data_IF_347113267541
#
_entry.id   IF_347113267541
#
_cell.length_a   1.000
_cell.length_b   1.000
_cell.length_c   1.000
_cell.angle_alpha   90.00
_cell.angle_beta   90.00
_cell.angle_gamma   90.00
#
_symmetry.space_group_name_H-M   'P 1'
#
loop_
_entity.id
_entity.type
_entity.pdbx_description
1 polymer ?
#
# COMPACT_ATOMS: atom_id res chain seq x y z
N UNK A 1 9.05 -32.13 3.14
CA UNK A 1 8.16 -31.33 3.75
C UNK A 1 8.80 -30.42 4.00
N UNK A 2 8.11 -29.00 4.37
CA UNK A 2 8.62 -27.93 4.14
C UNK A 2 9.06 -27.93 6.03
N UNK A 3 10.36 -27.63 6.07
CA UNK A 3 11.10 -27.67 7.51
C UNK A 3 11.19 -26.50 7.95
N UNK A 4 10.21 -25.32 8.23
CA UNK A 4 10.23 -24.16 9.17
C UNK A 4 9.63 -24.65 9.97
N UNK A 5 10.23 -23.78 11.82
CA UNK A 5 9.54 -24.51 12.92
C UNK A 5 8.28 -23.03 13.35
N UNK A 6 8.62 -22.06 12.48
CA UNK A 6 7.32 -20.95 12.83
C UNK A 6 7.73 -20.11 11.72
N UNK A 7 6.72 -19.04 11.08
CA UNK A 7 6.73 -18.08 10.30
C UNK A 7 6.56 -17.05 10.95
N UNK A 8 6.51 -15.90 10.95
CA UNK A 8 6.87 -14.79 11.37
C UNK A 8 6.44 -13.16 9.97
N UNK A 9 5.44 -12.72 9.93
CA UNK A 9 5.10 -11.83 8.84
C UNK A 9 4.98 -10.73 8.96
N UNK A 10 6.22 -10.01 8.71
CA UNK A 10 6.10 -8.60 9.31
C UNK A 10 5.26 -7.89 7.92
N UNK A 11 4.63 -6.94 8.87
CA UNK A 11 3.50 -5.93 8.16
C UNK A 11 3.54 -4.30 9.12
N UNK A 12 2.55 -3.44 7.74
CA UNK A 12 2.62 -1.98 8.21
C UNK A 12 1.26 -2.46 9.28
N UNK A 13 1.12 -1.56 10.15
CA UNK A 13 0.17 -1.46 10.71
C UNK A 13 -1.46 -0.77 10.45
N UNK A 14 -1.40 -0.50 9.34
CA UNK A 14 -2.58 0.41 8.29
C UNK A 14 -3.39 -0.80 8.24
N UNK A 15 -4.64 -0.28 8.67
CA UNK A 15 -5.90 -1.36 8.38
C UNK A 15 -5.40 -2.06 6.99
N UNK A 16 -5.47 -1.89 5.83
CA UNK A 16 -5.44 -2.45 4.52
C UNK A 16 -3.69 -3.88 4.82
N UNK A 17 -2.79 -2.46 4.88
CA UNK A 17 -1.79 -3.74 5.13
C UNK A 17 -2.04 -4.88 6.27
N UNK A 18 -2.35 -4.80 7.32
CA UNK A 18 -3.09 -5.47 8.09
C UNK A 18 -4.00 -6.76 7.38
N UNK A 19 -5.24 -6.19 6.59
CA UNK A 19 -6.04 -7.39 6.15
C UNK A 19 -5.01 -8.19 5.41
N UNK A 20 -3.90 -7.01 4.83
CA UNK A 20 -3.08 -8.57 3.70
C UNK A 20 -2.01 -9.28 3.91
N UNK A 21 -2.05 -8.93 5.19
CA UNK A 21 -0.78 -10.11 6.05
C UNK A 21 -2.03 -10.78 6.66
N UNK A 22 -2.95 -10.55 7.06
CA UNK A 22 -3.74 -11.96 7.34
C UNK A 22 -4.41 -12.53 6.37
N UNK A 23 -4.79 -12.10 5.14
CA UNK A 23 -5.33 -13.25 4.02
C UNK A 23 -3.78 -13.94 3.94
N UNK A 24 -2.47 -13.00 3.85
CA UNK A 24 -1.46 -14.28 3.56
C UNK A 24 -1.42 -15.18 4.94
N UNK A 25 -1.57 -14.71 5.83
CA UNK A 25 -1.42 -15.69 7.04
C UNK A 25 -2.39 -17.12 7.06
N UNK A 26 -3.33 -16.66 6.60
CA UNK A 26 -4.83 -17.71 6.16
C UNK A 26 -4.32 -18.68 5.08
N UNK A 27 -3.49 -18.13 3.93
CA UNK A 27 -3.03 -19.19 3.09
C UNK A 27 -2.21 -19.48 3.51
N UNK A 28 -1.05 -19.36 4.42
CA UNK A 28 -0.13 -19.94 5.11
C UNK A 28 -0.41 -21.37 6.05
N UNK A 29 -1.33 -20.77 6.93
CA UNK A 29 -1.93 -21.62 8.13
C UNK A 29 -2.76 -23.29 7.12
N UNK A 30 -3.25 -22.95 6.03
CA UNK A 30 -4.65 -23.79 5.36
C UNK A 30 -3.55 -25.14 5.20
N UNK A 31 -2.04 -24.17 4.34
CA UNK A 31 -1.10 -25.21 3.81
C UNK A 31 -0.20 -25.86 4.62
N UNK A 32 0.15 -25.44 5.78
CA UNK A 32 0.99 -25.28 7.27
C UNK A 32 0.04 -25.64 8.37
N UNK A 33 -0.75 -26.38 8.12
CA UNK A 33 -1.70 -26.14 9.94
C UNK A 33 -1.25 -26.69 11.04
N UNK A 34 -0.21 -27.28 10.86
CA UNK A 34 0.88 -27.60 12.44
C UNK A 34 1.76 -26.93 12.82
N UNK A 35 2.06 -25.39 11.82
CA UNK A 35 2.79 -24.85 11.59
C UNK A 35 2.41 -23.37 12.55
N UNK A 36 3.14 -22.85 13.39
CA UNK A 36 3.06 -21.30 14.33
C UNK A 36 3.27 -19.90 13.23
N UNK A 37 2.05 -19.45 12.57
CA UNK A 37 2.01 -18.07 11.44
C UNK A 37 1.91 -17.09 12.14
N UNK A 38 2.88 -16.39 12.27
CA UNK A 38 2.36 -15.22 13.45
C UNK A 38 2.70 -13.82 12.40
N UNK A 39 1.98 -12.54 13.08
CA UNK A 39 2.02 -11.21 12.85
C UNK A 39 2.90 -10.07 13.38
N UNK A 40 3.91 -9.49 13.19
CA UNK A 40 4.69 -8.35 13.23
C UNK A 40 4.50 -7.32 12.77
N UNK A 41 3.47 -6.76 13.34
CA UNK A 41 3.05 -5.34 13.08
C UNK A 41 3.80 -4.44 13.33
N UNK A 42 4.53 -3.60 12.35
CA UNK A 42 5.33 -2.15 12.72
C UNK A 42 4.87 -0.91 12.12
N UNK A 43 5.18 0.14 13.05
CA UNK A 43 4.76 1.37 12.21
C UNK A 43 6.18 2.06 11.55
N UNK A 44 5.82 2.09 10.05
CA UNK A 44 7.01 3.29 9.18
C UNK A 44 7.40 4.45 9.01
N UNK A 45 8.08 4.87 8.51
CA UNK A 45 8.38 6.25 8.61
C UNK A 45 7.75 6.89 7.93
N UNK A 46 7.27 6.29 6.61
CA UNK A 46 6.05 6.40 5.74
C UNK A 46 4.84 7.16 6.26
N UNK A 47 4.68 6.34 7.59
CA UNK A 47 3.02 6.23 8.13
C UNK A 47 3.16 7.68 9.27
N UNK A 48 4.35 8.38 9.61
CA UNK A 48 4.80 9.04 10.40
C UNK A 48 4.51 10.54 9.56
N UNK A 49 5.19 10.79 8.37
CA UNK A 49 5.52 11.81 7.46
C UNK A 49 4.03 12.21 7.04
N UNK A 50 3.01 12.63 7.09
CA UNK A 50 1.66 12.87 6.33
C UNK A 50 1.88 14.63 6.00
N UNK A 51 3.48 15.23 6.32
CA UNK A 51 3.03 16.85 5.93
C UNK A 51 4.01 17.10 5.31
N UNK A 52 4.73 16.49 4.10
CA UNK A 52 5.92 17.07 3.25
C UNK A 52 5.21 15.86 2.13
N UNK A 53 5.40 16.67 0.74
CA UNK A 53 5.16 15.73 -0.77
C UNK A 53 6.10 14.65 -0.91
N UNK A 54 5.54 13.41 -1.72
CA UNK A 54 6.38 12.75 -2.49
C UNK A 54 7.53 12.70 -2.67
N UNK A 55 6.98 13.90 -3.98
CA UNK A 55 8.36 14.64 -4.80
C UNK A 55 9.39 15.24 -3.84
N UNK A 56 9.02 15.58 -2.70
CA UNK A 56 10.41 16.44 -2.23
C UNK A 56 10.80 15.44 -0.44
N UNK A 57 10.63 14.22 -0.65
CA UNK A 57 10.91 12.86 0.23
C UNK A 57 11.26 12.06 -0.47
N UNK A 58 12.09 12.39 -1.38
CA UNK A 58 13.30 11.43 -2.44
C UNK A 58 13.78 10.41 -1.56
N UNK A 59 13.33 9.20 -1.98
CA UNK A 59 13.76 7.84 -0.76
C UNK A 59 13.34 6.76 -1.67
N UNK A 60 14.16 5.86 -1.97
CA UNK A 60 13.64 4.48 -2.59
C UNK A 60 13.27 3.95 -1.13
N UNK A 61 12.71 3.11 -0.93
CA UNK A 61 11.86 2.05 0.11
C UNK A 61 11.82 2.89 1.48
N UNK A 62 11.01 3.78 1.13
CA UNK A 62 10.13 5.07 2.66
C UNK A 62 8.78 3.68 3.21
N UNK A 63 8.90 2.53 2.70
CA UNK A 63 7.46 1.58 2.76
C UNK A 63 8.05 0.51 3.21
N UNK A 64 9.42 -0.15 2.80
CA UNK A 64 9.90 -1.35 2.89
C UNK A 64 11.16 -1.36 3.82
N UNK A 65 12.12 -0.33 4.05
CA UNK A 65 13.14 -0.60 4.62
C UNK A 65 13.07 -1.11 6.43
N UNK A 66 11.97 -0.63 6.69
CA UNK A 66 11.65 -1.11 8.39
C UNK A 66 11.47 -2.81 7.88
N UNK A 67 10.61 -3.10 7.66
CA UNK A 67 10.01 -4.30 7.24
C UNK A 67 11.63 -5.52 6.67
N UNK A 68 12.27 -4.78 6.16
CA UNK A 68 13.60 -5.34 5.17
C UNK A 68 14.82 -5.25 6.92
N UNK A 69 14.43 -4.48 7.74
CA UNK A 69 15.51 -4.47 8.92
C UNK A 69 14.95 -5.79 9.72
N UNK A 70 13.66 -5.64 9.91
CA UNK A 70 13.20 -6.49 10.97
C UNK A 70 13.52 -7.74 10.33
N UNK A 71 13.18 -8.05 9.13
CA UNK A 71 13.93 -9.82 8.47
C UNK A 71 15.36 -9.95 8.37
N UNK A 72 16.39 -8.98 8.47
CA UNK A 72 17.51 -8.99 8.21
C UNK A 72 17.71 -9.18 9.97
N UNK A 73 17.10 -8.61 11.02
CA UNK A 73 17.66 -9.03 12.48
C UNK A 73 17.07 -10.29 12.71
N UNK A 74 16.19 -10.53 12.32
CA UNK A 74 15.66 -12.43 12.73
C UNK A 74 14.57 -12.31 13.04
N UNK A 75 14.08 -10.75 13.04
CA UNK A 75 12.59 -10.87 13.89
C UNK A 75 11.34 -11.08 13.06
N UNK A 76 11.54 -11.13 11.72
CA UNK A 76 10.72 -11.77 10.61
C UNK A 76 11.06 -12.62 10.07
N UNK A 77 10.28 -13.62 9.10
CA UNK A 77 10.63 -14.24 8.26
C UNK A 77 10.37 -14.39 6.74
N UNK A 78 9.53 -13.68 6.56
CA UNK A 78 8.68 -12.40 5.16
C UNK A 78 8.00 -11.67 5.62
N UNK A 79 8.15 -10.84 4.47
CA UNK A 79 7.48 -9.52 4.60
C UNK A 79 5.90 -9.43 3.59
N UNK A 80 5.45 -8.84 3.73
CA UNK A 80 3.56 -8.51 2.85
C UNK A 80 3.33 -6.93 2.53
N UNK A 81 3.52 -7.20 0.93
CA UNK A 81 3.61 -5.56 0.68
C UNK A 81 2.20 -5.68 -0.59
N UNK A 82 1.53 -4.63 -0.73
CA UNK A 82 1.13 -4.18 -1.84
C UNK A 82 2.32 -4.19 -3.20
N UNK A 83 1.81 -4.80 -4.28
CA UNK A 83 3.32 -5.16 -5.31
C UNK A 83 3.44 -3.58 -5.48
N UNK A 84 2.50 -3.18 -5.62
CA UNK A 84 2.86 -1.48 -6.51
C UNK A 84 3.73 -0.76 -5.32
N UNK A 85 4.04 -0.79 -4.43
CA UNK A 85 4.47 -0.27 -3.20
C UNK A 85 6.29 -0.99 -3.10
N UNK A 86 6.47 -2.03 -3.55
CA UNK A 86 7.88 -2.38 -3.33
C UNK A 86 8.79 -1.95 -4.44
N UNK A 87 10.14 -1.59 -4.22
CA UNK A 87 10.68 -1.02 -5.08
C UNK A 87 11.16 -1.78 -6.34
N UNK A 88 11.60 -1.71 -7.35
CA UNK A 88 12.13 -2.15 -8.57
C UNK A 88 13.47 -2.69 -8.30
N UNK A 89 14.53 -2.19 -7.29
CA UNK A 89 15.85 -2.97 -6.88
C UNK A 89 15.58 -3.47 -5.70
N UNK A 90 15.74 -3.96 -4.78
CA UNK A 90 15.26 -4.52 -3.69
C UNK A 90 17.27 -4.18 -3.31
N UNK A 91 16.66 -4.69 -1.97
CA UNK A 91 18.62 -4.88 -1.31
C UNK A 91 18.97 -6.21 -1.22
N UNK A 92 20.27 -6.12 -1.55
CA UNK A 92 21.17 -7.28 -1.27
C UNK A 92 20.56 -7.98 -0.09
N UNK A 93 19.88 -9.22 -0.54
CA UNK A 93 20.16 -10.59 0.54
C UNK A 93 18.43 -10.81 0.63
N UNK A 94 17.57 -9.53 -0.42
CA UNK A 94 16.20 -9.73 0.00
C UNK A 94 15.63 -9.84 -1.69
N UNK A 95 14.76 -10.78 -1.83
CA UNK A 95 14.11 -11.52 -2.70
C UNK A 95 12.31 -11.43 -2.82
N UNK A 96 11.99 -11.27 -3.86
CA UNK A 96 10.44 -11.10 -3.55
C UNK A 96 10.03 -12.19 -4.73
N UNK A 97 9.68 -13.54 -3.67
CA UNK A 97 9.90 -14.69 -3.47
C UNK A 97 8.41 -15.30 -4.12
N UNK A 98 7.18 -14.86 -3.95
CA UNK A 98 5.82 -14.99 -4.25
C UNK A 98 5.23 -13.71 -4.77
N UNK A 99 4.33 -13.87 -5.90
CA UNK A 99 3.31 -12.48 -5.90
C UNK A 99 1.84 -13.69 -6.15
N UNK A 100 0.76 -12.76 -4.89
CA UNK A 100 -0.61 -13.50 -5.17
C UNK A 100 -1.28 -13.56 -6.18
N UNK A 101 -2.29 -14.06 -6.41
CA UNK A 101 -3.77 -13.94 -7.13
C UNK A 101 -4.10 -12.40 -7.21
N UNK A 102 -4.02 -12.30 -8.53
CA UNK A 102 -4.30 -10.28 -8.67
C UNK A 102 -5.60 -10.10 -8.82
N UNK A 103 -5.95 -8.69 -7.70
CA UNK A 103 -7.72 -8.84 -7.66
C UNK A 103 -7.77 -7.88 -8.24
N UNK A 104 -8.84 -6.98 -8.49
CA UNK A 104 -9.11 -6.24 -9.74
C UNK A 104 -8.44 -4.74 -9.23
N UNK A 105 -7.16 -4.94 -10.52
CA UNK A 105 -6.33 -3.86 -11.26
C UNK A 105 -7.10 -2.19 -11.60
N UNK A 106 -8.23 -2.08 -11.34
CA UNK A 106 -8.52 -0.79 -12.45
C UNK A 106 -8.67 0.13 -10.97
N UNK A 107 -8.63 1.35 -11.61
CA UNK A 107 -8.53 2.76 -10.66
C UNK A 107 -10.44 2.71 -10.19
N UNK A 108 -10.51 3.53 -9.55
CA UNK A 108 -12.75 3.89 -8.88
C UNK A 108 -12.70 5.02 -8.64
N UNK A 109 -13.31 5.60 -9.24
CA UNK A 109 -14.31 6.93 -9.01
C UNK A 109 -15.19 7.03 -7.96
N UNK A 110 -14.58 8.08 -6.72
CA UNK A 110 -15.17 7.79 -5.69
C UNK A 110 -15.97 9.02 -5.31
N UNK A 111 -16.82 9.35 -5.02
CA UNK A 111 -17.92 10.77 -5.15
C UNK A 111 -18.79 10.62 -4.01
N UNK A 112 -19.29 11.35 -3.07
CA UNK A 112 -20.72 11.49 -2.38
C UNK A 112 -21.75 12.27 -3.65
N UNK A 113 -21.27 13.10 -4.36
CA UNK A 113 -22.04 14.07 -5.35
C UNK A 113 -22.37 13.93 -6.61
N UNK A 114 -20.92 12.65 -7.53
CA UNK A 114 -21.18 13.08 -9.10
C UNK A 114 -20.91 11.34 -9.31
N UNK A 115 -21.51 10.81 -10.63
CA UNK A 115 -21.59 9.44 -10.73
C UNK A 115 -19.94 8.82 -11.40
N UNK A 116 -19.68 10.21 -12.31
CA UNK A 116 -18.67 9.58 -12.95
C UNK A 116 -17.63 11.16 -12.78
N UNK A 117 -16.08 11.42 -13.51
CA UNK A 117 -15.51 12.04 -14.29
C UNK A 117 -16.28 13.44 -14.97
N UNK A 118 -17.03 12.48 -15.82
CA UNK A 118 -17.34 13.14 -16.89
C UNK A 118 -18.92 14.43 -16.29
N UNK A 119 -19.39 14.25 -15.45
CA UNK A 119 -20.83 14.78 -14.75
C UNK A 119 -19.99 16.33 -13.93
N UNK A 120 -18.79 16.50 -13.38
CA UNK A 120 -18.36 17.00 -13.07
C UNK A 120 -17.90 18.28 -13.60
N UNK A 121 -18.53 19.30 -12.68
CA UNK A 121 -18.62 20.75 -13.51
C UNK A 121 -17.50 21.60 -13.73
N UNK A 122 -16.87 22.52 -14.60
CA UNK A 122 -15.64 23.03 -14.49
C UNK A 122 -15.35 23.87 -13.18
N UNK A 123 -14.00 23.64 -12.59
CA UNK A 123 -13.00 24.14 -11.27
C UNK A 123 -13.73 22.84 -10.05
N UNK A 124 -14.47 21.34 -10.59
CA UNK A 124 -14.57 20.67 -9.38
C UNK A 124 -13.23 20.64 -9.46
N UNK A 125 -13.12 19.71 -8.14
CA UNK A 125 -12.22 19.11 -7.32
C UNK A 125 -11.64 17.88 -7.31
N UNK A 126 -10.45 17.50 -7.64
CA UNK A 126 -10.00 15.98 -7.75
C UNK A 126 -9.06 15.17 -6.69
N UNK A 127 -8.91 14.55 -5.79
CA UNK A 127 -8.38 14.02 -5.18
C UNK A 127 -7.10 12.77 -5.64
N UNK A 128 -5.76 13.33 -5.68
CA UNK A 128 -5.09 12.48 -5.88
C UNK A 128 -3.21 12.91 -5.81
N UNK A 129 -2.64 12.49 -5.02
CA UNK A 129 -1.30 12.35 -5.12
C UNK A 129 -0.37 11.07 -6.42
N UNK A 130 -0.90 10.67 -6.74
CA UNK A 130 -0.14 10.06 -8.02
C UNK A 130 -0.15 10.84 -8.92
N UNK A 131 1.17 10.96 -9.34
CA UNK A 131 1.56 11.23 -10.57
C UNK A 131 0.72 10.65 -12.09
N UNK A 132 0.96 9.09 -11.76
CA UNK A 132 0.08 8.57 -12.87
C UNK A 132 -1.14 8.74 -13.23
N UNK A 133 -1.99 9.10 -11.78
CA UNK A 133 -3.74 9.68 -11.98
C UNK A 133 -3.31 10.68 -12.46
N UNK A 134 -3.46 12.09 -11.58
CA UNK A 134 -3.00 13.26 -12.12
C UNK A 134 -2.90 13.43 -13.97
N UNK A 135 -1.76 12.97 -14.11
CA UNK A 135 -2.03 13.14 -16.04
C UNK A 135 -2.48 12.52 -16.69
N UNK A 136 -3.62 11.34 -16.57
CA UNK A 136 -4.71 10.94 -17.16
C UNK A 136 -5.67 12.12 -16.63
N UNK A 137 -6.02 12.30 -15.30
CA UNK A 137 -6.97 13.15 -15.62
C UNK A 137 -7.03 14.97 -16.16
N UNK A 138 -6.35 15.90 -16.13
CA UNK A 138 -5.21 16.83 -16.62
C UNK A 138 -5.70 16.20 -18.13
N UNK A 139 -5.18 15.30 -19.13
CA UNK A 139 -5.05 14.80 -20.32
C UNK A 139 -6.33 15.06 -21.00
N UNK A 140 -7.12 14.16 -20.05
CA UNK A 140 -9.15 14.00 -20.43
C UNK A 140 -10.13 14.71 -20.05
N UNK A 141 -9.68 15.63 -18.86
CA UNK A 141 -10.94 16.43 -18.06
C UNK A 141 -10.02 18.03 -18.00
N UNK A 142 -9.48 18.48 -18.70
CA UNK A 142 -8.69 19.43 -18.42
C UNK A 142 -9.49 20.78 -17.92
N UNK A 143 -10.57 20.80 -17.42
CA UNK A 143 -11.52 21.63 -16.54
C UNK A 143 -11.50 21.25 -15.02
N UNK A 144 -11.05 20.16 -14.99
CA UNK A 144 -11.04 19.77 -13.86
C UNK A 144 -9.45 20.09 -12.65
N UNK A 145 -10.04 20.56 -11.28
CA UNK A 145 -8.77 20.71 -10.45
C UNK A 145 -8.09 19.82 -9.71
N UNK A 146 -7.28 19.45 -10.16
CA UNK A 146 -6.40 18.45 -9.30
C UNK A 146 -5.69 18.65 -8.17
N UNK A 147 -6.16 18.25 -6.93
CA UNK A 147 -5.34 18.43 -5.83
C UNK A 147 -4.60 17.34 -5.62
N UNK A 148 -3.48 17.30 -4.48
CA UNK A 148 -3.24 16.12 -4.06
C UNK A 148 -3.93 16.02 -2.47
N UNK A 149 -4.03 14.22 -2.39
CA UNK A 149 -4.09 14.02 -1.41
C UNK A 149 -3.83 12.92 -0.39
N UNK A 150 -3.36 12.81 0.29
CA UNK A 150 -2.29 11.82 1.42
C UNK A 150 -3.56 10.85 2.99
N UNK A 151 -2.93 10.20 3.09
CA UNK A 151 -3.04 9.25 3.96
C UNK A 151 -3.65 8.01 3.88
N UNK A 152 -4.40 6.85 4.71
CA UNK A 152 -4.66 6.17 4.30
C UNK A 152 -6.18 6.13 3.21
N UNK A 153 -6.89 5.02 3.07
CA UNK A 153 -7.73 4.84 2.26
C UNK A 153 -8.82 5.63 3.39
N UNK A 154 -9.05 5.33 4.62
CA UNK A 154 -9.88 6.03 5.54
C UNK A 154 -9.92 7.26 5.53
N UNK A 155 -8.89 7.62 6.00
CA UNK A 155 -8.39 8.94 5.89
C UNK A 155 -8.57 10.05 4.43
N UNK A 156 -8.15 9.40 3.88
CA UNK A 156 -8.84 10.26 2.58
C UNK A 156 -10.17 9.86 1.69
N UNK A 157 -11.04 9.14 2.62
CA UNK A 157 -12.97 8.84 2.89
C UNK A 157 -12.93 10.06 3.74
N UNK A 158 -12.70 9.96 4.74
CA UNK A 158 -13.58 11.54 5.71
C UNK A 158 -12.86 12.53 5.49
N UNK A 159 -11.83 12.98 4.66
CA UNK A 159 -11.36 13.87 3.29
C UNK A 159 -12.32 14.72 2.49
N UNK A 160 -12.77 13.26 2.35
CA UNK A 160 -14.16 13.59 0.70
C UNK A 160 -15.63 13.92 1.88
N UNK A 161 -15.74 13.35 2.75
CA UNK A 161 -16.72 13.30 3.47
C UNK A 161 -16.69 15.19 4.18
N UNK A 162 -15.75 15.68 4.55
CA UNK A 162 -16.08 17.08 5.04
C UNK A 162 -16.07 18.09 3.95
#
# INVERSE_FOLDING_TARGET
MSTFERCVIATRESPLAMWQALHVQSRLRQQYPDKPIELLGMTTRGDQILDKTLSKVGGKGLFTKELEVAMAEGEADLAVHSLKDVPMELLDGFELVAITEREDPRDAFVSPKYASLDEMPAGARVGTASLRRELMIRMHYPHLEVLPIRGNVGTRLRKLDA
#
